data_IF_031748811055
#
_entry.id   IF_031748811055
#
_cell.length_a   1.000
_cell.length_b   1.000
_cell.length_c   1.000
_cell.angle_alpha   90.00
_cell.angle_beta   90.00
_cell.angle_gamma   90.00
#
_symmetry.space_group_name_H-M   'P 1'
#
loop_
_entity.id
_entity.type
_entity.pdbx_description
1 polymer ?
#
# COMPACT_ATOMS: atom_id res chain seq x y z
N UNK A 1 -21.64 -15.50 -14.98
CA UNK A 1 -22.34 -14.32 -15.78
C UNK A 1 -23.30 -13.24 -15.14
N UNK A 2 -23.01 -12.31 -14.60
CA UNK A 2 -24.23 -11.39 -13.73
C UNK A 2 -23.52 -9.73 -14.12
N UNK A 3 -24.64 -9.77 -15.29
CA UNK A 3 -24.37 -8.05 -15.77
C UNK A 3 -25.06 -7.06 -14.79
N UNK A 4 -24.31 -7.04 -14.28
CA UNK A 4 -24.25 -4.97 -13.58
C UNK A 4 -24.55 -3.85 -14.22
N UNK A 5 -25.86 -3.86 -14.72
CA UNK A 5 -26.74 -2.91 -15.53
C UNK A 5 -26.81 -1.49 -14.62
N UNK A 6 -25.64 -0.89 -14.46
CA UNK A 6 -25.91 0.43 -13.20
C UNK A 6 -26.99 0.89 -14.10
N UNK A 7 -28.40 1.57 -13.82
CA UNK A 7 -29.06 1.82 -14.37
C UNK A 7 -29.26 3.57 -13.37
N UNK A 8 -28.69 4.02 -14.43
CA UNK A 8 -28.23 5.77 -14.13
C UNK A 8 -29.16 6.20 -14.65
N UNK A 9 -30.78 6.86 -13.50
CA UNK A 9 -31.52 7.50 -13.89
C UNK A 9 -30.93 8.97 -13.88
N UNK A 10 -31.19 9.69 -15.16
CA UNK A 10 -30.95 11.26 -15.01
C UNK A 10 -31.86 12.27 -14.56
N UNK A 11 -32.97 11.39 -13.93
CA UNK A 11 -34.32 12.50 -13.75
C UNK A 11 -33.77 13.07 -11.82
N UNK A 12 -33.53 13.96 -11.62
CA UNK A 12 -33.41 14.90 -10.51
C UNK A 12 -34.94 15.02 -9.80
N UNK A 13 -35.66 14.69 -10.02
CA UNK A 13 -36.87 14.96 -9.63
C UNK A 13 -37.83 13.47 -8.99
N UNK A 14 -37.26 12.48 -8.77
CA UNK A 14 -37.21 11.37 -8.36
C UNK A 14 -36.30 10.47 -7.29
N UNK A 15 -35.18 11.37 -7.18
CA UNK A 15 -34.24 11.27 -5.53
C UNK A 15 -34.95 10.83 -4.57
N UNK A 16 -36.36 11.04 -4.24
CA UNK A 16 -37.02 11.11 -2.86
C UNK A 16 -37.63 9.78 -2.23
N UNK A 17 -37.40 8.91 -3.07
CA UNK A 17 -38.29 7.33 -2.89
C UNK A 17 -37.51 6.43 -1.56
N UNK A 18 -36.27 6.29 -1.57
CA UNK A 18 -35.51 5.05 -1.53
C UNK A 18 -34.61 5.43 0.26
N UNK A 19 -34.95 6.12 0.72
CA UNK A 19 -33.72 7.05 1.55
C UNK A 19 -34.53 6.66 3.38
N UNK A 20 -35.37 5.40 3.42
CA UNK A 20 -35.75 5.45 4.93
C UNK A 20 -35.24 4.21 5.54
N UNK A 21 -34.21 3.57 4.71
CA UNK A 21 -34.13 1.90 5.80
C UNK A 21 -32.58 1.53 5.31
N UNK A 22 -31.87 2.18 5.20
CA UNK A 22 -30.18 2.31 5.49
C UNK A 22 -29.36 3.24 6.01
N UNK A 23 -29.33 2.43 7.08
CA UNK A 23 -28.50 3.34 8.31
C UNK A 23 -27.16 4.52 7.33
N UNK A 24 -27.66 5.51 7.26
CA UNK A 24 -26.67 6.54 7.35
C UNK A 24 -25.62 6.65 7.94
N UNK A 25 -24.35 5.11 7.36
CA UNK A 25 -23.33 5.05 8.05
C UNK A 25 -22.34 7.12 7.26
N UNK A 26 -22.14 7.73 8.77
CA UNK A 26 -21.41 8.81 8.03
C UNK A 26 -20.12 8.20 7.91
N UNK A 27 -19.77 7.59 6.46
CA UNK A 27 -18.20 6.63 6.11
C UNK A 27 -17.22 7.52 6.08
N UNK A 28 -17.32 8.82 6.32
CA UNK A 28 -15.75 9.51 6.27
C UNK A 28 -14.59 9.18 6.95
N UNK A 29 -14.72 8.96 8.03
CA UNK A 29 -13.86 8.16 9.03
C UNK A 29 -13.50 7.40 9.34
N UNK A 30 -14.73 6.37 9.63
CA UNK A 30 -14.94 5.12 10.39
C UNK A 30 -14.23 4.09 9.69
N UNK A 31 -13.75 3.89 8.37
CA UNK A 31 -13.11 2.45 7.79
C UNK A 31 -11.98 3.04 6.55
N UNK A 32 -10.94 3.54 7.34
CA UNK A 32 -9.83 3.34 6.28
C UNK A 32 -9.50 2.11 5.65
N UNK A 33 -10.33 1.93 4.14
CA UNK A 33 -9.38 0.70 3.29
C UNK A 33 -8.02 1.08 3.37
N UNK A 34 -7.45 -0.48 3.61
CA UNK A 34 -6.37 -1.08 3.68
C UNK A 34 -5.17 -0.38 2.26
N UNK A 35 -4.31 -0.02 2.62
CA UNK A 35 -3.61 0.49 1.32
C UNK A 35 -3.23 -0.41 0.61
N UNK A 36 -2.89 -0.44 -0.55
CA UNK A 36 -2.27 -1.60 -1.56
C UNK A 36 -0.92 -1.18 -1.86
N UNK A 37 -0.12 -1.73 -1.53
CA UNK A 37 0.96 -2.07 -2.45
C UNK A 37 1.79 -2.97 -3.23
N UNK A 38 2.02 -2.58 -4.52
CA UNK A 38 2.67 -3.28 -5.47
C UNK A 38 4.35 -2.73 -5.95
N UNK A 39 4.41 -4.46 -5.91
CA UNK A 39 6.29 -4.11 -5.65
C UNK A 39 7.08 -5.33 -7.07
N UNK A 40 7.92 -5.52 -7.17
CA UNK A 40 8.68 -6.01 -8.04
C UNK A 40 10.22 -5.97 -7.69
N UNK A 41 10.82 -7.10 -6.95
CA UNK A 41 11.68 -7.48 -6.24
C UNK A 41 12.55 -7.97 -7.47
N UNK A 42 13.67 -8.07 -7.34
CA UNK A 42 14.69 -8.64 -8.43
C UNK A 42 16.13 -8.88 -7.19
N UNK A 43 16.39 -10.11 -7.18
CA UNK A 43 17.78 -10.15 -6.78
C UNK A 43 18.92 -9.72 -7.74
N UNK A 44 20.10 -9.27 -7.51
CA UNK A 44 20.94 -8.59 -8.17
C UNK A 44 22.59 -9.27 -7.69
N UNK A 45 22.78 -9.52 -8.98
CA UNK A 45 24.30 -10.11 -8.58
C UNK A 45 25.21 -9.03 -8.33
N UNK A 46 26.01 -9.37 -6.95
CA UNK A 46 26.81 -8.83 -6.21
C UNK A 46 28.16 -7.91 -7.33
N UNK A 47 28.65 -8.54 -8.02
CA UNK A 47 29.38 -7.97 -8.91
C UNK A 47 28.68 -7.07 -10.39
N UNK A 48 27.35 -7.40 -10.37
CA UNK A 48 26.19 -6.43 -11.23
C UNK A 48 25.69 -5.29 -10.42
N UNK A 49 26.26 -5.00 -9.33
CA UNK A 49 25.84 -3.66 -8.53
C UNK A 49 25.94 -2.45 -9.19
N UNK A 50 27.36 -2.64 -9.51
CA UNK A 50 27.85 -1.00 -10.27
C UNK A 50 27.66 -0.95 -11.30
N UNK A 51 27.33 -1.85 -12.18
CA UNK A 51 26.74 -1.46 -13.52
C UNK A 51 25.23 -1.25 -13.51
N UNK A 52 23.78 -2.13 -12.61
CA UNK A 52 23.19 -1.62 -12.21
C UNK A 52 23.01 -0.10 -11.49
N UNK A 53 24.04 0.40 -10.79
CA UNK A 53 24.07 1.54 -10.30
C UNK A 53 23.97 2.42 -11.31
N UNK A 54 24.81 2.18 -13.16
CA UNK A 54 25.46 3.52 -13.36
C UNK A 54 24.35 3.48 -14.56
N UNK A 55 23.41 2.52 -14.72
CA UNK A 55 22.19 1.94 -15.44
C UNK A 55 21.16 2.93 -14.81
N UNK A 56 20.93 2.94 -13.80
CA UNK A 56 20.07 3.57 -12.67
C UNK A 56 20.20 5.10 -13.11
N UNK A 57 21.24 5.37 -12.87
CA UNK A 57 21.63 6.92 -12.99
C UNK A 57 21.20 7.73 -14.08
N UNK A 58 20.97 7.19 -15.55
CA UNK A 58 20.74 7.43 -16.78
C UNK A 58 19.46 7.57 -16.88
N UNK A 59 18.62 7.43 -16.11
CA UNK A 59 17.00 6.92 -16.07
C UNK A 59 16.42 8.20 -15.63
N UNK A 60 17.32 9.24 -15.37
CA UNK A 60 16.74 10.57 -15.06
C UNK A 60 15.72 11.05 -13.78
N UNK A 61 15.53 10.06 -12.86
CA UNK A 61 14.54 9.82 -12.14
C UNK A 61 15.03 10.52 -10.59
N UNK A 62 14.46 11.48 -9.85
CA UNK A 62 14.58 11.40 -8.37
C UNK A 62 15.28 10.50 -7.93
N UNK A 63 16.77 11.10 -7.54
CA UNK A 63 17.80 10.17 -6.71
C UNK A 63 17.76 10.36 -5.51
N UNK A 64 17.42 9.39 -4.68
CA UNK A 64 18.00 9.79 -2.82
C UNK A 64 19.06 8.95 -2.63
N UNK A 65 20.40 9.64 -1.81
CA UNK A 65 21.36 8.87 -1.24
C UNK A 65 20.82 7.66 0.15
N UNK A 66 21.52 6.81 -0.24
CA UNK A 66 21.59 5.67 0.34
C UNK A 66 21.24 5.94 1.74
N UNK A 67 20.17 5.36 2.19
CA UNK A 67 19.84 5.14 3.85
C UNK A 67 19.78 3.93 4.46
N UNK A 68 20.77 3.92 5.82
CA UNK A 68 20.61 2.86 6.31
C UNK A 68 18.81 2.68 7.06
N UNK A 69 18.73 1.81 6.88
CA UNK A 69 17.12 1.32 7.32
C UNK A 69 17.22 -0.09 8.31
N UNK A 70 16.63 0.22 9.74
CA UNK A 70 17.23 -0.56 10.57
C UNK A 70 15.46 -1.28 11.00
N UNK A 71 15.65 -2.57 10.45
CA UNK A 71 14.23 -3.24 11.02
C UNK A 71 14.19 -4.19 12.05
N UNK A 72 13.32 -4.33 12.63
CA UNK A 72 12.73 -5.13 14.23
C UNK A 72 11.83 -5.56 14.16
N UNK A 73 11.63 -7.23 13.50
CA UNK A 73 10.74 -7.87 13.31
C UNK A 73 10.17 -8.47 14.44
N UNK A 74 8.42 -8.10 14.79
CA UNK A 74 8.09 -8.87 16.01
C UNK A 74 6.67 -10.07 15.36
N UNK A 75 7.32 -11.00 16.68
CA UNK A 75 6.13 -12.38 16.13
C UNK A 75 5.67 -12.95 17.56
N UNK A 76 4.45 -13.23 17.42
CA UNK A 76 4.06 -14.04 18.75
C UNK A 76 4.81 -15.28 18.66
N UNK A 77 5.10 -16.17 20.19
CA UNK A 77 5.51 -17.28 20.37
C UNK A 77 5.09 -18.85 19.83
N UNK A 78 3.80 -18.53 19.31
CA UNK A 78 3.31 -19.49 18.38
C UNK A 78 2.73 -18.98 16.95
N UNK A 79 3.50 -18.07 16.30
CA UNK A 79 4.25 -17.96 14.87
C UNK A 79 2.73 -17.82 14.58
N UNK A 80 1.94 -16.61 14.93
CA UNK A 80 0.51 -16.13 14.74
C UNK A 80 0.22 -15.37 12.87
N UNK A 81 1.53 -14.30 12.98
CA UNK A 81 1.32 -13.73 12.57
C UNK A 81 2.35 -14.13 10.80
N UNK A 82 3.22 -15.10 11.07
CA UNK A 82 3.79 -16.20 9.75
C UNK A 82 2.27 -16.79 9.20
N UNK A 83 1.40 -17.43 10.00
CA UNK A 83 0.42 -18.01 9.54
C UNK A 83 -0.67 -17.87 8.39
N UNK A 84 -0.64 -16.46 9.20
CA UNK A 84 -1.38 -15.28 8.66
C UNK A 84 -1.04 -14.76 7.15
N UNK A 85 0.62 -14.75 6.79
CA UNK A 85 1.15 -14.38 5.53
C UNK A 85 1.12 -12.75 6.24
N UNK A 86 1.05 -12.38 7.23
CA UNK A 86 1.67 -10.80 7.60
C UNK A 86 2.29 -11.21 8.35
N UNK A 87 3.07 -9.93 8.33
CA UNK A 87 4.28 -9.07 9.46
C UNK A 87 4.15 -7.89 9.80
N UNK A 88 4.77 -7.90 11.28
CA UNK A 88 4.62 -6.44 11.83
C UNK A 88 6.35 -6.45 12.01
N UNK A 89 6.34 -5.15 11.59
CA UNK A 89 7.99 -4.38 11.30
C UNK A 89 7.99 -2.64 12.26
N UNK A 90 8.96 -2.88 13.20
CA UNK A 90 9.40 -1.47 13.34
C UNK A 90 10.47 -1.13 12.61
N UNK A 91 10.23 0.11 11.34
CA UNK A 91 11.19 0.29 10.76
C UNK A 91 12.29 2.05 11.38
N UNK A 92 13.01 1.96 11.81
CA UNK A 92 14.19 3.04 12.15
C UNK A 92 14.96 3.33 10.95
N UNK A 93 14.62 4.77 10.74
CA UNK A 93 15.68 5.48 10.09
C UNK A 93 16.60 6.15 10.38
N UNK A 94 18.15 5.70 10.11
CA UNK A 94 19.23 6.69 11.20
C UNK A 94 19.30 7.64 10.00
N UNK A 95 18.88 9.22 10.39
CA UNK A 95 19.44 10.09 9.81
C UNK A 95 20.61 10.94 10.57
N UNK A 96 21.81 10.96 10.00
CA UNK A 96 22.77 11.56 10.48
C UNK A 96 22.92 12.84 11.10
N UNK A 97 22.80 13.08 12.58
CA UNK A 97 22.84 14.73 12.51
C UNK A 97 24.31 15.00 12.34
N UNK A 98 23.66 16.47 11.52
CA UNK A 98 25.12 16.91 11.06
C UNK A 98 25.54 17.74 12.80
#
# INVERSE_FOLDING_TARGET
>A
MAIWRKILSTDKNNAGKFANNLPICDITNKYKAMAQEIELKFIVNHDAVNVLRNYLHTLGGEHHAPSQLLNIYYETPDNWLRRHHMGCVFVAKMVAMK
#
